data_IF_541459718859
#
_entry.id   IF_541459718859
#
_cell.length_a   1.000
_cell.length_b   1.000
_cell.length_c   1.000
_cell.angle_alpha   90.00
_cell.angle_beta   90.00
_cell.angle_gamma   90.00
#
_symmetry.space_group_name_H-M   'P 1'
#
loop_
_entity.id
_entity.type
_entity.pdbx_description
1 polymer ?
#
# COMPACT_ATOMS: atom_id res chain seq x y z
N UNK A 1 -41.65 36.00 25.06
CA UNK A 1 -40.59 35.86 24.42
C UNK A 1 -40.12 34.36 23.68
N UNK A 2 -39.62 34.68 22.61
CA UNK A 2 -39.38 33.61 22.21
C UNK A 2 -37.78 33.21 22.35
N UNK A 3 -37.38 32.41 22.51
CA UNK A 3 -36.21 30.99 22.63
C UNK A 3 -36.47 30.23 21.73
N UNK A 4 -35.91 30.38 20.82
CA UNK A 4 -35.60 29.35 19.09
C UNK A 4 -35.47 28.51 19.67
N UNK A 5 -35.62 27.45 19.09
CA UNK A 5 -34.97 26.11 18.68
C UNK A 5 -33.55 26.56 18.16
N UNK A 6 -32.71 25.22 18.37
CA UNK A 6 -31.63 24.76 17.36
C UNK A 6 -31.67 23.55 17.55
N UNK A 7 -32.39 23.12 17.29
CA UNK A 7 -32.21 21.06 16.93
C UNK A 7 -30.81 20.99 16.25
N UNK A 8 -30.06 20.48 16.98
CA UNK A 8 -28.49 20.00 16.35
C UNK A 8 -28.90 18.61 16.21
N UNK A 9 -29.48 18.12 14.93
CA UNK A 9 -29.75 17.13 14.25
C UNK A 9 -28.17 17.15 13.62
N UNK A 10 -27.89 15.79 13.13
CA UNK A 10 -27.28 15.18 12.19
C UNK A 10 -25.41 15.09 12.58
N UNK A 11 -25.14 13.65 12.00
CA UNK A 11 -24.04 12.81 12.27
C UNK A 11 -23.18 12.83 13.56
N UNK A 12 -23.53 11.84 14.53
CA UNK A 12 -22.26 10.61 14.59
C UNK A 12 -21.35 10.05 13.57
N UNK A 13 -21.24 10.85 12.77
CA UNK A 13 -19.94 10.03 12.17
C UNK A 13 -19.40 9.32 13.28
N UNK A 14 -19.82 7.70 13.17
CA UNK A 14 -19.29 6.96 13.24
C UNK A 14 -17.77 6.72 12.87
N UNK A 15 -17.16 7.63 14.01
CA UNK A 15 -15.33 7.65 13.68
C UNK A 15 -15.33 5.95 13.97
N UNK A 16 -14.60 5.21 13.04
CA UNK A 16 -14.56 3.97 13.55
C UNK A 16 -12.82 4.33 14.30
N UNK A 17 -12.03 4.16 15.49
CA UNK A 17 -11.80 3.93 16.22
C UNK A 17 -10.51 3.17 15.54
N UNK A 18 -9.93 3.60 14.73
CA UNK A 18 -8.55 2.73 13.46
C UNK A 18 -7.50 2.71 14.42
N UNK A 19 -7.52 1.28 15.01
CA UNK A 19 -6.43 0.55 15.86
C UNK A 19 -5.40 0.19 14.99
N UNK A 20 -4.17 1.01 14.26
CA UNK A 20 -3.64 0.45 13.66
C UNK A 20 -2.74 0.41 14.65
N UNK A 21 -2.73 -0.70 15.82
CA UNK A 21 -2.12 -0.95 17.44
C UNK A 21 -0.94 -1.55 16.62
N UNK A 22 0.20 -0.97 15.63
CA UNK A 22 1.45 -1.15 15.40
C UNK A 22 2.65 -0.44 16.45
N UNK A 23 3.01 -1.08 16.97
CA UNK A 23 3.95 -0.37 18.04
C UNK A 23 5.11 -0.42 17.27
N UNK A 24 5.85 0.64 16.89
CA UNK A 24 7.08 0.51 16.49
C UNK A 24 8.44 0.92 16.99
N UNK A 25 9.34 -0.50 16.92
CA UNK A 25 10.72 -0.01 17.26
C UNK A 25 10.94 1.28 17.14
N UNK A 26 12.07 2.11 17.98
CA UNK A 26 12.66 3.56 17.60
C UNK A 26 13.78 2.90 16.84
N UNK A 27 13.94 2.16 15.59
CA UNK A 27 14.92 1.98 15.23
C UNK A 27 15.32 3.01 13.75
N UNK A 28 15.93 3.63 13.56
CA UNK A 28 15.59 4.48 12.11
C UNK A 28 16.61 3.94 10.95
N UNK A 29 15.89 3.48 10.20
CA UNK A 29 16.16 2.76 8.94
C UNK A 29 15.23 3.67 8.27
N UNK A 30 16.05 4.80 7.66
CA UNK A 30 14.84 5.37 6.84
C UNK A 30 14.13 4.94 5.67
N UNK A 31 13.22 5.17 4.83
CA UNK A 31 12.51 4.83 3.61
C UNK A 31 11.85 5.82 2.93
N UNK A 32 11.55 5.92 1.36
CA UNK A 32 11.56 7.16 0.87
C UNK A 32 9.97 6.13 0.47
N UNK A 33 9.04 6.89 0.68
CA UNK A 33 7.61 6.42 0.02
C UNK A 33 7.02 7.48 -1.62
N UNK A 34 6.62 6.44 -2.00
CA UNK A 34 6.24 7.11 -3.38
C UNK A 34 5.36 8.73 -3.31
N UNK A 35 4.89 8.72 -2.33
CA UNK A 35 4.35 10.19 -2.11
C UNK A 35 5.51 11.15 -2.25
N UNK A 36 6.66 10.47 -1.84
CA UNK A 36 7.67 11.53 -1.65
C UNK A 36 8.06 12.25 0.07
N UNK A 37 7.33 11.31 0.92
CA UNK A 37 7.71 11.42 2.12
C UNK A 37 8.31 10.53 2.77
N UNK A 38 9.74 10.88 4.00
CA UNK A 38 10.15 10.29 4.36
C UNK A 38 9.57 9.66 5.41
N UNK A 39 9.99 8.11 5.80
CA UNK A 39 9.35 7.37 7.19
C UNK A 39 10.78 7.07 7.74
N UNK A 40 10.64 6.88 8.97
CA UNK A 40 11.77 6.59 10.11
C UNK A 40 11.88 5.24 9.52
N UNK A 41 11.21 4.39 9.10
CA UNK A 41 11.14 3.00 9.11
C UNK A 41 10.27 2.36 8.28
N UNK A 42 10.27 0.88 7.47
CA UNK A 42 8.88 0.47 6.99
C UNK A 42 7.52 -0.21 7.98
N UNK A 43 7.87 0.13 9.66
CA UNK A 43 7.15 0.21 10.34
C UNK A 43 6.30 1.68 10.53
N UNK A 44 7.21 2.33 10.44
CA UNK A 44 6.66 3.89 10.13
C UNK A 44 5.76 3.85 9.44
N UNK A 45 6.26 3.49 7.56
CA UNK A 45 5.29 3.43 6.55
C UNK A 45 3.75 2.83 6.64
N UNK A 46 4.01 1.91 7.56
CA UNK A 46 2.73 0.91 7.46
C UNK A 46 2.01 0.91 8.39
N UNK A 47 2.63 1.58 9.03
CA UNK A 47 1.54 2.26 10.48
C UNK A 47 0.77 3.83 9.69
N UNK A 48 1.52 4.16 9.12
CA UNK A 48 0.82 5.98 8.30
C UNK A 48 -0.21 4.87 6.92
N UNK A 49 0.12 4.22 6.84
CA UNK A 49 -0.39 3.50 5.89
C UNK A 49 -1.86 3.01 6.18
N UNK A 50 -1.79 2.08 7.22
CA UNK A 50 -2.50 1.87 7.74
C UNK A 50 -4.06 3.08 8.56
N UNK A 51 -3.16 3.86 9.52
CA UNK A 51 -3.82 4.73 9.78
C UNK A 51 -4.65 5.82 9.05
N UNK A 52 -3.89 6.09 7.92
CA UNK A 52 -4.83 6.88 6.70
C UNK A 52 -5.35 5.94 5.96
N UNK A 53 -5.49 4.66 5.58
CA UNK A 53 -6.33 3.64 4.67
C UNK A 53 -6.03 3.77 3.43
N UNK A 54 -4.81 4.37 3.21
CA UNK A 54 -4.03 4.56 1.75
C UNK A 54 -2.84 3.80 2.05
N UNK A 55 -2.78 2.83 0.64
CA UNK A 55 -1.54 2.47 0.26
C UNK A 55 -0.46 3.61 -0.05
N UNK A 56 0.71 3.19 0.99
CA UNK A 56 2.16 3.85 1.04
C UNK A 56 3.38 3.06 0.20
N UNK A 57 3.55 3.02 -0.70
CA UNK A 57 4.30 2.23 -1.03
C UNK A 57 6.34 2.50 -1.09
N UNK A 58 6.81 1.52 -0.60
CA UNK A 58 8.42 2.15 -0.50
C UNK A 58 8.85 2.40 -1.85
N UNK A 59 9.44 3.08 -2.25
CA UNK A 59 10.59 3.44 -3.33
C UNK A 59 11.99 2.80 -3.57
N UNK A 60 12.80 3.54 -2.43
CA UNK A 60 13.96 3.29 -2.11
C UNK A 60 14.42 2.97 -0.64
N UNK A 61 15.51 2.51 0.00
CA UNK A 61 15.97 3.04 1.07
C UNK A 61 16.65 4.12 0.94
N UNK A 62 16.80 4.72 2.43
CA UNK A 62 17.39 6.21 2.90
C UNK A 62 15.99 7.21 2.37
N UNK A 63 16.46 8.58 3.17
CA UNK A 63 15.34 9.81 2.85
C UNK A 63 15.37 10.03 1.51
N UNK A 64 13.78 10.54 1.65
CA UNK A 64 13.95 11.01 0.27
C UNK A 64 14.43 12.28 -0.09
N UNK A 65 14.88 12.21 -1.67
CA UNK A 65 15.58 13.87 -2.50
C UNK A 65 14.23 14.69 -1.84
N UNK A 66 15.06 15.46 -1.47
CA UNK A 66 13.98 17.33 -1.39
C UNK A 66 13.74 18.02 -2.72
N UNK A 67 14.14 17.32 -3.35
CA UNK A 67 13.81 18.17 -4.52
C UNK A 67 12.24 17.24 -4.92
N UNK A 68 12.38 15.90 -4.68
CA UNK A 68 11.19 15.03 -4.88
C UNK A 68 11.42 14.07 -6.17
N UNK A 69 12.87 14.24 -6.46
CA UNK A 69 13.75 13.51 -7.91
C UNK A 69 13.00 12.05 -7.44
N UNK A 70 12.78 11.53 -8.35
CA UNK A 70 12.25 9.72 -8.93
C UNK A 70 13.36 9.16 -9.77
N UNK A 71 14.53 9.64 -9.43
CA UNK A 71 15.78 9.02 -9.84
C UNK A 71 16.37 7.76 -9.65
N UNK A 72 15.53 6.73 -9.95
CA UNK A 72 16.19 5.72 -9.20
C UNK A 72 17.46 5.28 -10.21
N UNK A 73 18.27 4.51 -9.83
CA UNK A 73 19.31 3.95 -10.21
C UNK A 73 18.85 2.25 -10.68
N UNK A 74 17.60 1.89 -11.52
CA UNK A 74 17.43 0.53 -11.37
C UNK A 74 18.69 0.13 -12.17
N UNK A 75 19.20 -0.81 -11.87
CA UNK A 75 19.61 -2.14 -12.68
C UNK A 75 18.77 -2.90 -14.06
N UNK A 76 19.53 -2.90 -14.83
CA UNK A 76 19.07 -3.41 -16.28
C UNK A 76 18.59 -5.02 -16.11
N UNK A 77 19.10 -5.88 -15.25
CA UNK A 77 18.51 -7.14 -14.53
C UNK A 77 17.00 -7.42 -15.50
N UNK A 78 16.69 -8.18 -16.62
CA UNK A 78 15.05 -8.01 -17.00
C UNK A 78 14.82 -9.20 -16.26
N UNK A 79 13.74 -9.00 -15.00
CA UNK A 79 12.96 -9.57 -13.72
C UNK A 79 11.80 -9.22 -14.03
N UNK A 80 10.57 -9.30 -15.16
CA UNK A 80 9.51 -8.43 -15.36
C UNK A 80 8.27 -8.90 -13.75
N UNK A 81 7.99 -7.76 -13.69
CA UNK A 81 6.36 -8.18 -13.10
C UNK A 81 5.36 -7.51 -13.54
N UNK A 82 4.42 -7.60 -13.23
CA UNK A 82 2.79 -7.08 -12.98
C UNK A 82 2.39 -6.34 -12.20
N UNK A 83 2.08 -5.04 -12.45
CA UNK A 83 2.08 -3.97 -11.34
C UNK A 83 0.75 -4.73 -10.64
N UNK A 84 0.26 -3.42 -9.97
CA UNK A 84 -1.28 -3.96 -9.74
C UNK A 84 -2.30 -2.82 -10.52
N UNK A 85 -1.64 -2.13 -11.24
CA UNK A 85 -2.40 -0.95 -12.50
C UNK A 85 -2.10 -1.98 -13.74
N UNK A 86 -1.85 -3.07 -13.34
CA UNK A 86 -1.92 -4.38 -15.02
C UNK A 86 -1.13 -4.25 -15.98
N UNK A 87 0.14 -2.78 -15.46
CA UNK A 87 0.80 -2.93 -16.27
C UNK A 87 2.40 -3.57 -16.32
N UNK A 88 3.09 -4.00 -17.54
CA UNK A 88 4.74 -5.03 -17.26
C UNK A 88 5.51 -3.77 -17.23
N UNK A 89 6.64 -4.29 -15.81
CA UNK A 89 7.73 -3.74 -15.91
C UNK A 89 8.71 -4.25 -15.67
N UNK A 90 10.11 -3.76 -16.44
CA UNK A 90 11.01 -4.43 -16.67
C UNK A 90 11.93 -5.51 -15.32
N UNK A 91 11.38 -4.55 -14.22
CA UNK A 91 12.14 -5.63 -12.89
C UNK A 91 11.04 -4.09 -11.56
N UNK A 92 11.00 -5.16 -10.65
CA UNK A 92 10.61 -4.14 -9.20
C UNK A 92 11.12 -2.71 -9.55
N UNK A 93 12.63 -2.73 -9.49
CA UNK A 93 12.86 -0.86 -9.06
C UNK A 93 11.99 -0.38 -10.44
N UNK A 94 11.62 -0.59 -11.65
CA UNK A 94 11.40 -0.05 -12.51
C UNK A 94 10.11 0.63 -12.01
N UNK A 95 9.46 -0.38 -11.65
CA UNK A 95 8.04 -0.17 -10.97
C UNK A 95 7.75 0.72 -9.75
N UNK A 96 8.89 0.51 -8.97
CA UNK A 96 8.82 1.94 -8.01
C UNK A 96 9.12 2.85 -8.35
N UNK A 97 10.01 2.89 -9.05
CA UNK A 97 10.05 4.15 -9.80
C UNK A 97 9.10 5.26 -10.88
N UNK A 98 8.18 4.08 -11.20
CA UNK A 98 6.80 4.25 -12.03
C UNK A 98 5.89 4.84 -11.17
N UNK A 99 5.75 4.31 -9.67
CA UNK A 99 4.78 4.57 -8.51
C UNK A 99 5.03 5.74 -7.88
N UNK A 100 6.55 6.32 -7.83
CA UNK A 100 7.22 7.68 -7.72
C UNK A 100 6.70 8.46 -8.21
N UNK A 101 6.86 8.46 -9.92
CA UNK A 101 6.86 9.51 -10.80
C UNK A 101 4.80 9.79 -10.90
N UNK A 102 4.62 8.50 -10.58
CA UNK A 102 2.98 8.84 -10.94
C UNK A 102 2.24 9.71 -9.77
N UNK A 103 2.86 9.72 -8.63
CA UNK A 103 2.51 9.51 -7.05
C UNK A 103 1.76 9.43 -6.94
N UNK A 104 1.50 7.42 -7.60
CA UNK A 104 0.54 6.55 -7.37
C UNK A 104 1.04 5.25 -6.94
N UNK A 105 0.22 4.76 -5.57
CA UNK A 105 0.57 3.66 -5.59
C UNK A 105 0.67 2.06 -6.61
N UNK A 106 1.58 1.40 -6.54
CA UNK A 106 1.93 0.33 -7.65
C UNK A 106 2.79 -0.55 -6.73
N UNK A 107 1.86 -1.39 -6.67
CA UNK A 107 2.75 -3.06 -6.26
C UNK A 107 2.75 -3.52 -6.90
N UNK A 108 4.51 -4.82 -6.79
CA UNK A 108 3.94 -5.97 -7.57
C UNK A 108 3.11 -7.26 -7.29
N UNK A 109 1.70 -7.48 -7.98
CA UNK A 109 1.18 -8.33 -7.77
C UNK A 109 1.86 -9.90 -8.14
N UNK A 110 2.55 -9.98 -9.12
CA UNK A 110 3.28 -11.49 -10.07
C UNK A 110 3.89 -10.82 -10.59
N UNK A 111 4.79 -12.38 -10.79
CA UNK A 111 5.98 -12.24 -11.76
C UNK A 111 5.01 -12.43 -13.23
N UNK A 112 5.71 -11.85 -13.94
CA UNK A 112 5.56 -12.35 -15.87
C UNK A 112 6.63 -12.45 -16.56
N UNK A 113 5.82 -12.95 -17.60
CA UNK A 113 7.07 -13.09 -19.23
C UNK A 113 6.56 -12.43 -20.03
N UNK A 114 5.48 -11.98 -20.27
CA UNK A 114 4.68 -10.99 -21.39
C UNK A 114 3.66 -10.14 -20.82
N UNK A 115 3.41 -9.25 -21.57
CA UNK A 115 2.78 -8.05 -21.17
C UNK A 115 1.02 -8.35 -20.63
N UNK A 116 0.43 -9.20 -21.69
CA UNK A 116 -0.94 -10.04 -21.62
C UNK A 116 -1.17 -10.74 -20.39
N UNK A 117 0.26 -11.29 -20.04
CA UNK A 117 -0.07 -11.97 -18.19
C UNK A 117 -0.70 -11.09 -17.08
N UNK A 118 -0.53 -9.78 -17.27
CA UNK A 118 -1.02 -8.70 -16.22
C UNK A 118 -1.87 -7.98 -16.46
N UNK A 119 -3.12 -8.80 -17.67
CA UNK A 119 -4.19 -8.47 -17.99
C UNK A 119 -5.26 -9.60 -16.76
N UNK A 120 -4.89 -10.45 -16.60
CA UNK A 120 -5.81 -11.80 -16.42
C UNK A 120 -5.78 -11.50 -14.72
N UNK A 121 -5.25 -10.99 -14.13
CA UNK A 121 -5.59 -11.09 -12.55
C UNK A 121 -5.36 -12.43 -11.51
N UNK A 122 -5.15 -13.73 -12.47
CA UNK A 122 -5.17 -14.62 -12.35
C UNK A 122 -3.93 -15.46 -11.25
N UNK A 123 -4.48 -14.99 -10.24
CA UNK A 123 -3.28 -15.10 -9.56
C UNK A 123 -3.08 -15.98 -9.06
N UNK A 124 -2.56 -17.36 -8.96
CA UNK A 124 -2.70 -18.92 -8.38
C UNK A 124 -2.48 -18.53 -6.82
N UNK A 125 -3.55 -18.61 -6.11
CA UNK A 125 -3.15 -19.06 -5.16
C UNK A 125 -3.08 -20.09 -4.09
N UNK A 126 -1.94 -20.83 -2.84
CA UNK A 126 -2.27 -21.59 -2.07
C UNK A 126 -3.56 -21.37 -1.13
N UNK A 127 -4.37 -22.35 -0.66
CA UNK A 127 -5.32 -22.36 0.32
C UNK A 127 -4.80 -22.30 1.65
N UNK A 128 -4.08 -21.73 1.70
CA UNK A 128 -3.54 -22.16 3.33
C UNK A 128 -4.24 -20.93 4.11
N UNK A 129 -3.84 -20.33 5.28
CA UNK A 129 -4.87 -19.38 6.25
C UNK A 129 -3.81 -18.88 6.70
N UNK A 130 -3.00 -17.70 6.36
CA UNK A 130 -2.31 -17.27 6.61
C UNK A 130 -2.17 -15.37 6.68
N UNK A 131 -3.36 -15.13 7.30
CA UNK A 131 -4.00 -13.99 6.99
C UNK A 131 -3.60 -12.57 7.45
N UNK A 132 -3.39 -11.79 6.29
CA UNK A 132 -2.86 -10.07 6.62
C UNK A 132 -3.89 -8.99 6.82
N UNK A 133 -3.78 -8.12 7.44
CA UNK A 133 -4.39 -6.89 7.90
C UNK A 133 -3.74 -5.72 5.90
N UNK A 134 -4.98 -5.33 5.64
CA UNK A 134 -4.81 -4.50 4.78
C UNK A 134 -4.74 -3.03 4.90
N UNK A 135 -3.75 -2.24 4.05
CA UNK A 135 -4.13 -0.31 4.13
C UNK A 135 -5.06 -0.44 3.87
N UNK A 136 -5.78 -0.95 3.08
CA UNK A 136 -7.60 -0.24 3.27
C UNK A 136 -8.18 -0.62 4.22
N UNK A 137 -7.61 -1.28 5.21
CA UNK A 137 -8.45 -1.76 6.74
C UNK A 137 -9.42 -2.93 6.58
N UNK A 138 -8.86 -3.78 5.38
CA UNK A 138 -9.47 -4.98 5.25
C UNK A 138 -8.89 -6.36 5.91
N UNK A 139 -9.44 -7.25 6.43
CA UNK A 139 -8.38 -9.08 6.07
C UNK A 139 -8.56 -9.49 4.91
N UNK A 140 -7.60 -9.92 4.79
CA UNK A 140 -6.98 -11.00 3.79
C UNK A 140 -6.94 -12.47 4.03
N UNK A 141 -7.01 -13.40 3.78
CA UNK A 141 -6.77 -14.80 4.11
C UNK A 141 -5.38 -14.82 3.82
N UNK A 142 -4.79 -14.43 2.49
CA UNK A 142 -3.07 -14.86 2.72
C UNK A 142 -2.90 -13.23 1.62
N UNK A 143 -2.08 -12.86 1.47
CA UNK A 143 -1.22 -11.78 1.16
C UNK A 143 -1.14 -11.90 -0.20
N UNK A 144 -1.45 -13.17 -1.07
CA UNK A 144 -1.63 -13.51 -2.80
C UNK A 144 -2.66 -12.94 -2.71
N UNK A 145 -3.71 -13.64 -1.99
CA UNK A 145 -5.26 -13.39 -1.93
C UNK A 145 -5.51 -11.64 -1.94
N UNK A 146 -4.34 -10.97 -1.35
CA UNK A 146 -4.80 -9.31 -1.16
C UNK A 146 -4.39 -8.96 -2.04
N UNK A 147 -3.34 -9.53 -3.08
CA UNK A 147 -2.80 -9.12 -4.25
C UNK A 147 -3.38 -9.38 -5.57
N UNK A 148 -4.16 -10.43 -5.84
CA UNK A 148 -5.02 -10.43 -6.74
C UNK A 148 -6.28 -9.54 -6.31
N UNK A 149 -7.02 -9.36 -5.75
CA UNK A 149 -7.84 -8.20 -5.29
C UNK A 149 -7.11 -7.08 -5.65
N UNK A 150 -5.89 -6.40 -5.32
CA UNK A 150 -5.43 -5.08 -5.91
C UNK A 150 -5.46 -5.07 -7.20
N UNK A 151 -4.98 -6.43 -7.97
CA UNK A 151 -4.77 -6.39 -9.67
C UNK A 151 -6.44 -5.76 -9.81
N UNK A 152 -7.37 -6.96 -9.63
CA UNK A 152 -8.71 -6.65 -10.09
C UNK A 152 -9.33 -5.54 -10.10
N UNK A 153 -9.07 -4.83 -8.66
CA UNK A 153 -9.85 -3.55 -8.51
C UNK A 153 -8.53 -2.34 -8.82
N UNK A 154 -6.98 -2.55 -9.56
CA UNK A 154 -6.02 -1.74 -10.14
C UNK A 154 -5.96 -1.04 -9.12
N UNK A 155 -6.07 -1.13 -7.76
CA UNK A 155 -5.87 -0.34 -6.45
C UNK A 155 -5.21 -0.93 -5.60
N UNK A 156 -3.59 -0.32 -5.67
CA UNK A 156 -2.57 -0.97 -4.80
C UNK A 156 -3.50 -1.48 -3.18
N UNK A 157 -3.12 -2.93 -2.89
CA UNK A 157 -3.33 -2.71 -1.22
C UNK A 157 -2.21 -3.14 -0.85
N UNK A 158 -1.50 -2.52 0.14
CA UNK A 158 -0.19 -3.16 0.91
C UNK A 158 -0.75 -3.82 2.68
N UNK A 159 0.31 -5.20 2.80
CA UNK A 159 0.09 -5.55 3.74
C UNK A 159 0.07 -4.64 4.77
N UNK A 160 -0.26 -4.30 5.89
CA UNK A 160 -0.04 -3.40 7.19
C UNK A 160 0.57 -4.23 7.85
N UNK A 161 0.28 -4.99 8.40
CA UNK A 161 0.47 -6.37 9.61
C UNK A 161 -0.04 -7.53 9.67
N UNK A 162 0.80 -8.69 10.10
CA UNK A 162 0.06 -10.13 10.01
C UNK A 162 -0.88 -10.01 11.14
N UNK A 163 -1.64 -11.41 10.81
CA UNK A 163 -2.71 -11.64 11.48
C UNK A 163 -4.11 -10.56 10.88
N UNK A 164 -5.20 -10.73 11.28
CA UNK A 164 -6.32 -10.15 10.76
C UNK A 164 -6.14 -8.82 10.96
N UNK A 165 -7.03 -8.15 10.74
CA UNK A 165 -7.02 -6.53 10.62
C UNK A 165 -7.69 -6.45 12.57
N UNK A 166 -7.03 -5.69 13.68
CA UNK A 166 -8.12 -5.73 15.10
C UNK A 166 -9.32 -5.20 15.00
N UNK A 167 -10.42 -5.48 14.71
CA UNK A 167 -11.57 -4.85 15.07
C UNK A 167 -11.61 -4.44 16.51
N UNK A 168 -12.20 -3.20 16.55
CA UNK A 168 -12.09 -2.11 18.12
C UNK A 168 -12.06 -2.07 18.81
#
# INVERSE_FOLDING_TARGET
>A
MKCIAVIMTLLVAAYAERKCNQICPRIYAPICGHDGKTYDSDCALKSESCLSQKPIVQVYDGECDPKGDCNLACNKIYAPVCGSDKNLYSNECVLRQAACKQKKAIIVVQRALKKDDCKSCSILCTREYNPVCGSDGKTYATECVMKSIACMNEKAIIAVSNGPCKDK
#
